data_IF_758197702321
#
_entry.id   IF_758197702321
#
_cell.length_a   1.000
_cell.length_b   1.000
_cell.length_c   1.000
_cell.angle_alpha   90.00
_cell.angle_beta   90.00
_cell.angle_gamma   90.00
#
_symmetry.space_group_name_H-M   'P 1'
#
loop_
_entity.id
_entity.type
_entity.pdbx_description
1 polymer ?
#
# COMPACT_ATOMS: atom_id res chain seq x y z
N UNK A 1 71.38 -0.73 29.67
CA UNK A 1 70.35 0.60 29.79
C UNK A 1 69.13 0.36 28.98
N UNK A 2 68.51 0.26 29.72
CA UNK A 2 66.95 0.20 29.14
C UNK A 2 66.23 1.82 29.00
N UNK A 3 65.73 1.44 27.45
CA UNK A 3 64.97 2.75 27.18
C UNK A 3 63.79 1.97 27.51
N UNK A 4 62.62 2.53 28.19
CA UNK A 4 61.50 2.61 27.99
C UNK A 4 60.90 3.53 26.72
N UNK A 5 59.96 2.69 25.88
CA UNK A 5 58.82 3.49 24.76
C UNK A 5 57.76 3.75 25.91
N UNK A 6 57.41 4.80 25.24
CA UNK A 6 56.28 5.41 25.92
C UNK A 6 55.14 4.90 25.33
N UNK A 7 53.84 4.24 25.90
CA UNK A 7 52.72 4.00 24.93
C UNK A 7 52.35 5.29 24.38
N UNK A 8 51.83 5.05 23.25
CA UNK A 8 51.33 6.06 22.48
C UNK A 8 49.52 5.98 22.91
N UNK A 9 48.78 6.78 23.56
CA UNK A 9 47.89 7.24 23.91
C UNK A 9 46.83 6.91 22.73
N UNK A 10 46.04 5.60 22.29
CA UNK A 10 45.31 5.70 20.87
C UNK A 10 43.93 5.36 21.35
N UNK A 11 43.57 5.94 22.36
CA UNK A 11 42.03 5.70 22.61
C UNK A 11 41.22 6.84 23.18
N UNK A 12 41.18 8.26 22.27
CA UNK A 12 40.74 9.12 22.68
C UNK A 12 39.18 8.57 21.86
N UNK A 13 38.51 7.93 22.29
CA UNK A 13 37.08 7.91 22.31
C UNK A 13 36.37 8.84 22.07
N UNK A 14 36.01 8.94 20.62
CA UNK A 14 34.89 10.55 20.04
C UNK A 14 33.58 10.27 20.83
N UNK A 15 33.06 10.38 22.08
CA UNK A 15 31.69 10.48 22.25
C UNK A 15 31.23 10.86 21.48
N UNK A 16 30.53 10.69 20.34
CA UNK A 16 29.52 11.48 19.24
C UNK A 16 28.66 12.03 20.46
N UNK A 17 28.34 12.98 20.82
CA UNK A 17 27.36 14.04 21.44
C UNK A 17 26.38 13.65 20.32
N UNK A 18 24.94 13.10 20.76
CA UNK A 18 23.73 13.22 20.40
C UNK A 18 23.62 15.08 19.57
N UNK A 19 22.88 15.03 18.26
CA UNK A 19 22.82 15.40 17.34
C UNK A 19 21.69 17.13 17.83
N UNK A 20 20.66 16.60 19.04
CA UNK A 20 19.72 16.91 19.26
C UNK A 20 19.96 18.13 20.63
N UNK A 21 20.81 18.99 20.82
CA UNK A 21 20.33 20.37 21.69
C UNK A 21 19.36 20.74 21.11
N UNK A 22 18.43 20.94 21.95
CA UNK A 22 17.46 21.85 22.17
C UNK A 22 16.91 22.83 20.92
N UNK A 23 15.58 22.80 20.49
CA UNK A 23 14.53 23.60 19.91
C UNK A 23 13.08 23.08 20.03
N UNK A 24 12.23 23.27 21.03
CA UNK A 24 10.90 23.46 20.80
C UNK A 24 10.18 23.95 22.32
N UNK A 25 10.00 25.29 21.62
CA UNK A 25 9.03 25.95 23.59
C UNK A 25 7.61 25.72 22.40
N UNK A 26 6.92 25.25 23.94
CA UNK A 26 5.58 26.21 23.76
C UNK A 26 4.45 26.66 22.91
N UNK A 27 4.92 26.39 21.76
CA UNK A 27 3.47 26.18 20.45
C UNK A 27 2.34 25.17 21.25
N UNK A 28 1.59 24.88 21.74
CA UNK A 28 0.65 24.50 22.09
C UNK A 28 0.61 23.22 21.04
N UNK A 29 0.76 21.70 21.06
CA UNK A 29 1.03 21.19 20.11
C UNK A 29 -0.34 20.85 19.49
N UNK A 30 -0.98 21.53 18.23
CA UNK A 30 -1.97 21.25 17.53
C UNK A 30 -2.08 19.59 17.56
N UNK A 31 -3.57 18.73 17.78
CA UNK A 31 -3.58 17.63 17.74
C UNK A 31 -3.43 17.01 16.49
N UNK A 32 -3.41 15.74 16.43
CA UNK A 32 -2.96 15.08 14.55
C UNK A 32 -4.49 15.08 14.41
N UNK A 33 -5.70 15.09 14.74
CA UNK A 33 -7.02 14.90 13.80
C UNK A 33 -6.74 16.33 13.32
N UNK A 34 -7.03 17.74 14.39
CA UNK A 34 -7.15 18.95 13.37
C UNK A 34 -6.14 19.31 12.92
N UNK A 35 -5.08 18.79 11.81
CA UNK A 35 -4.12 19.25 10.75
C UNK A 35 -5.03 18.16 9.63
N UNK A 36 -5.83 17.10 9.65
CA UNK A 36 -6.11 15.65 9.03
C UNK A 36 -7.81 17.02 7.79
N UNK A 37 -7.68 16.54 6.30
CA UNK A 37 -8.94 16.98 6.08
C UNK A 37 -9.75 15.74 6.43
N UNK A 38 -11.22 16.37 6.81
CA UNK A 38 -12.52 15.80 7.18
C UNK A 38 -13.07 14.57 6.01
N UNK A 39 -13.16 15.27 4.67
CA UNK A 39 -12.78 14.42 3.16
C UNK A 39 -11.82 13.57 3.20
N UNK A 40 -10.73 13.87 3.05
CA UNK A 40 -9.60 12.97 3.29
C UNK A 40 -9.48 11.73 4.13
N UNK A 41 -10.06 11.86 5.77
CA UNK A 41 -9.97 11.14 6.56
C UNK A 41 -10.77 10.33 6.36
N UNK A 42 -12.17 10.49 5.90
CA UNK A 42 -13.69 9.50 5.57
C UNK A 42 -13.14 8.98 4.23
N UNK A 43 -12.25 9.49 3.46
CA UNK A 43 -12.45 8.49 2.19
C UNK A 43 -11.36 7.22 2.47
N UNK A 44 -9.86 7.71 3.12
CA UNK A 44 -8.93 6.90 3.67
C UNK A 44 -9.48 5.65 4.48
N UNK A 45 -10.52 5.98 5.25
CA UNK A 45 -11.28 4.68 6.18
C UNK A 45 -12.04 3.99 5.34
N UNK A 46 -12.77 4.73 3.90
CA UNK A 46 -13.37 3.94 3.59
C UNK A 46 -13.03 3.00 2.46
N UNK A 47 -12.10 3.00 2.32
CA UNK A 47 -11.15 2.60 1.45
C UNK A 47 -10.00 1.73 2.40
N UNK A 48 -9.52 2.07 3.52
CA UNK A 48 -8.57 1.57 4.13
C UNK A 48 -9.23 0.51 5.35
N UNK A 49 -10.50 1.08 6.19
CA UNK A 49 -10.98 0.68 6.87
C UNK A 49 -10.59 1.27 8.14
N UNK A 50 -11.59 1.68 9.16
CA UNK A 50 -11.26 2.60 10.24
C UNK A 50 -10.24 2.12 11.15
N UNK A 51 -10.47 0.73 11.58
CA UNK A 51 -9.26 0.12 12.86
C UNK A 51 -7.71 0.16 12.17
N UNK A 52 -7.70 0.22 10.63
CA UNK A 52 -5.99 0.42 9.91
C UNK A 52 -5.58 1.93 10.50
N UNK A 53 -6.74 2.83 9.72
CA UNK A 53 -6.57 3.78 9.93
C UNK A 53 -6.15 4.83 11.03
N UNK A 54 -6.81 3.97 12.02
CA UNK A 54 -6.85 4.78 13.69
C UNK A 54 -5.49 4.23 14.22
N UNK A 55 -5.14 2.86 13.60
CA UNK A 55 -3.88 2.40 14.55
C UNK A 55 -2.19 3.12 13.97
N UNK A 56 -2.69 3.78 12.56
CA UNK A 56 -1.67 4.33 11.75
C UNK A 56 -1.29 5.60 12.64
N UNK A 57 -2.77 6.46 12.94
CA UNK A 57 -2.20 7.61 13.32
C UNK A 57 -2.23 7.70 14.79
N UNK A 58 -2.63 6.51 15.68
CA UNK A 58 -2.06 6.37 16.68
C UNK A 58 -0.62 6.33 16.97
N UNK A 59 0.17 5.46 16.22
CA UNK A 59 1.72 5.37 16.27
C UNK A 59 2.30 6.29 15.56
N UNK A 60 1.52 7.69 15.16
CA UNK A 60 2.40 8.31 14.34
C UNK A 60 3.43 9.53 15.66
N UNK A 61 4.85 9.50 14.97
CA UNK A 61 5.45 10.41 16.06
C UNK A 61 5.51 11.49 15.43
N UNK A 62 6.54 12.54 16.08
CA UNK A 62 6.71 13.59 15.33
C UNK A 62 7.45 13.87 14.06
N UNK A 63 7.90 12.85 13.80
CA UNK A 63 8.77 12.79 12.10
C UNK A 63 7.96 12.68 10.98
N UNK A 64 6.96 12.07 11.42
CA UNK A 64 6.44 10.96 10.56
C UNK A 64 4.96 11.86 10.31
N UNK A 65 4.62 12.91 11.67
CA UNK A 65 3.45 13.63 11.27
C UNK A 65 3.05 14.21 10.06
N UNK A 66 3.96 14.90 9.47
CA UNK A 66 4.26 15.45 7.90
C UNK A 66 3.25 14.87 6.99
N UNK A 67 4.50 13.46 7.20
CA UNK A 67 3.68 12.32 5.74
C UNK A 67 2.36 12.39 6.09
N UNK A 68 1.76 11.97 7.52
CA UNK A 68 0.04 11.26 7.67
C UNK A 68 -0.42 12.50 7.50
N UNK A 69 -0.28 13.76 7.61
CA UNK A 69 -1.10 14.94 6.62
C UNK A 69 -0.88 14.99 5.31
N UNK A 70 0.49 15.20 4.81
CA UNK A 70 0.30 15.13 2.89
C UNK A 70 -0.42 13.69 2.79
N UNK A 71 -0.40 12.66 3.05
CA UNK A 71 -1.20 11.58 2.51
C UNK A 71 -2.48 12.37 3.01
N UNK A 72 -3.24 12.31 4.25
CA UNK A 72 -4.49 12.40 4.39
C UNK A 72 -5.12 13.49 3.72
N UNK A 73 -4.41 14.68 3.34
CA UNK A 73 -4.89 16.15 2.63
C UNK A 73 -4.56 16.00 1.41
N UNK A 74 -3.95 14.98 0.29
CA UNK A 74 -3.52 15.19 -0.54
C UNK A 74 -4.02 14.19 -1.45
N UNK A 75 -3.63 12.95 -0.57
CA UNK A 75 -4.09 12.05 -1.57
C UNK A 75 -5.43 11.37 -1.61
N UNK A 76 -6.11 11.05 -0.10
CA UNK A 76 -7.04 11.04 0.65
C UNK A 76 -8.63 12.28 -0.12
N UNK A 77 -8.10 12.87 0.25
CA UNK A 77 -8.72 14.47 -0.03
C UNK A 77 -8.84 15.08 -1.57
N UNK A 78 -7.72 14.42 -2.48
CA UNK A 78 -7.95 14.91 -3.61
C UNK A 78 -8.16 13.42 -4.83
N UNK A 79 -7.67 12.92 -5.47
CA UNK A 79 -7.97 12.29 -6.35
C UNK A 79 -8.59 11.07 -5.99
N UNK A 80 -8.54 10.24 -4.50
CA UNK A 80 -9.42 9.30 -4.54
C UNK A 80 -11.00 9.80 -3.88
N UNK A 81 -10.86 11.05 -3.68
CA UNK A 81 -12.46 11.38 -3.16
C UNK A 81 -13.32 12.29 -4.11
N UNK A 82 -12.89 12.86 -5.21
CA UNK A 82 -12.86 13.40 -6.33
C UNK A 82 -14.44 12.75 -7.11
N UNK A 83 -14.67 11.22 -6.83
CA UNK A 83 -15.21 10.63 -7.84
C UNK A 83 -15.87 10.61 -8.94
N UNK A 84 -14.38 11.05 -9.45
CA UNK A 84 -14.30 11.18 -11.09
C UNK A 84 -13.90 10.03 -11.80
N UNK A 85 -13.54 9.30 -11.30
CA UNK A 85 -13.58 7.55 -11.15
C UNK A 85 -13.59 6.90 -10.33
N UNK A 86 -14.94 5.93 -10.63
CA UNK A 86 -15.20 4.84 -9.62
C UNK A 86 -14.56 4.54 -8.32
N UNK A 87 -13.96 4.33 -7.49
CA UNK A 87 -13.67 4.09 -6.17
C UNK A 87 -12.57 2.65 -6.67
N UNK A 88 -14.11 1.16 -7.49
CA UNK A 88 -13.32 0.44 -7.69
C UNK A 88 -12.98 -0.08 -9.23
N UNK A 89 -12.66 1.27 -9.31
CA UNK A 89 -11.56 1.38 -10.79
C UNK A 89 -10.53 2.30 -10.84
N UNK A 90 -10.16 3.03 -9.80
CA UNK A 90 -9.33 3.60 -8.89
C UNK A 90 -8.29 2.25 -8.22
N UNK A 91 -8.85 1.32 -7.48
CA UNK A 91 -8.42 -0.10 -6.52
C UNK A 91 -7.73 -0.36 -7.66
N UNK A 92 -8.48 -0.96 -9.11
CA UNK A 92 -7.51 -1.67 -10.20
C UNK A 92 -6.37 -0.93 -10.64
N UNK A 93 -6.92 0.43 -10.76
CA UNK A 93 -5.22 1.04 -11.21
C UNK A 93 -4.52 1.13 -10.19
N UNK A 94 -4.30 1.38 -8.85
CA UNK A 94 -3.37 1.03 -8.15
C UNK A 94 -2.73 -0.43 -7.93
N UNK A 95 -3.84 -1.37 -7.90
CA UNK A 95 -3.05 -2.66 -7.78
C UNK A 95 -2.06 -2.71 -8.88
N UNK A 96 -2.65 -2.20 -10.37
CA UNK A 96 -1.80 -2.38 -11.21
C UNK A 96 -0.13 -1.51 -10.83
N UNK A 97 -0.11 -0.78 -10.25
CA UNK A 97 0.65 0.33 -10.36
C UNK A 97 1.26 -0.31 -9.24
N UNK A 98 1.11 -0.83 -8.17
CA UNK A 98 1.35 -1.82 -6.72
C UNK A 98 2.22 -2.47 -7.33
N UNK A 99 1.57 -3.23 -8.04
CA UNK A 99 2.42 -4.59 -8.63
C UNK A 99 3.39 -4.23 -9.95
N UNK A 100 2.95 -3.80 -10.60
CA UNK A 100 4.29 -3.51 -11.67
C UNK A 100 5.21 -2.67 -10.98
N UNK A 101 5.48 -1.84 -9.81
CA UNK A 101 6.30 -1.03 -9.31
C UNK A 101 7.25 -2.04 -8.09
N UNK A 102 6.83 -3.56 -7.74
CA UNK A 102 7.20 -4.13 -6.86
C UNK A 102 6.77 -4.50 -5.69
N UNK A 103 5.75 -2.96 -5.08
CA UNK A 103 5.66 -2.66 -3.85
C UNK A 103 4.60 -3.96 -3.41
N UNK A 104 4.85 -5.14 -3.65
CA UNK A 104 4.55 -6.34 -2.47
C UNK A 104 3.80 -6.35 -1.61
N UNK A 105 3.94 -5.83 -0.49
CA UNK A 105 3.46 -5.20 0.98
C UNK A 105 1.73 -4.94 0.66
N UNK A 106 2.59 -3.40 0.13
CA UNK A 106 1.32 -2.77 0.14
C UNK A 106 0.33 -3.23 -1.24
N UNK A 107 0.62 -4.11 -1.83
CA UNK A 107 -0.58 -5.10 -3.34
C UNK A 107 -1.38 -5.91 -1.94
N UNK A 108 -0.84 -6.72 -1.24
CA UNK A 108 -1.80 -7.20 -0.50
C UNK A 108 -2.67 -6.55 0.24
N UNK A 109 -2.25 -5.24 1.05
CA UNK A 109 -3.23 -4.71 1.69
C UNK A 109 -3.97 -3.83 0.53
N UNK A 110 -4.06 -3.51 -0.60
CA UNK A 110 -4.85 -3.17 -1.23
C UNK A 110 -5.55 -3.86 -2.16
N UNK A 111 -5.22 -5.59 -1.98
CA UNK A 111 -6.15 -6.50 -2.86
C UNK A 111 -7.36 -6.83 -1.45
N UNK A 112 -7.06 -6.99 -0.32
CA UNK A 112 -7.81 -7.29 0.47
C UNK A 112 -9.03 -6.32 0.64
N UNK A 113 -8.67 -4.61 0.54
CA UNK A 113 -9.59 -3.38 0.37
C UNK A 113 -10.01 -2.99 -0.86
N UNK A 114 -9.80 -3.75 -1.89
CA UNK A 114 -10.39 -3.84 -2.90
C UNK A 114 -11.50 -5.28 -3.00
N UNK A 115 -11.60 -6.28 -2.44
CA UNK A 115 -12.24 -6.90 -2.52
C UNK A 115 -13.47 -6.30 -1.42
N UNK A 116 -12.93 -5.87 0.05
CA UNK A 116 -13.62 -5.84 1.12
C UNK A 116 -14.27 -4.82 0.96
N UNK A 117 -13.77 -3.62 0.58
CA UNK A 117 -14.16 -2.28 0.59
C UNK A 117 -14.93 -1.28 -0.69
N UNK A 118 -14.17 -1.62 -1.28
CA UNK A 118 -14.59 -1.04 -2.54
C UNK A 118 -15.38 -1.89 -3.48
N UNK A 119 -15.32 -2.95 -2.80
CA UNK A 119 -16.53 -4.43 -3.87
C UNK A 119 -16.11 -4.63 -5.28
N UNK A 120 -14.97 -4.57 -5.13
CA UNK A 120 -14.51 -4.81 -6.78
C UNK A 120 -14.56 -6.86 -7.10
N UNK A 121 -15.05 -6.58 -8.37
CA UNK A 121 -15.70 -8.13 -8.66
C UNK A 121 -14.66 -9.18 -8.41
N UNK A 122 -14.58 -10.42 -7.80
CA UNK A 122 -13.49 -11.12 -8.45
C UNK A 122 -13.17 -11.77 -9.41
N UNK A 123 -13.99 -11.81 -10.92
CA UNK A 123 -13.10 -12.14 -11.74
C UNK A 123 -12.30 -10.68 -12.61
N UNK A 124 -13.05 -9.56 -12.46
CA UNK A 124 -12.54 -8.49 -12.56
C UNK A 124 -10.66 -8.21 -11.53
N UNK A 125 -10.43 -9.07 -10.83
CA UNK A 125 -9.24 -9.02 -9.94
C UNK A 125 -9.00 -10.06 -10.31
N UNK A 126 -9.10 -11.18 -10.80
CA UNK A 126 -8.48 -12.32 -11.50
C UNK A 126 -8.22 -11.52 -12.80
N UNK A 127 -8.60 -11.31 -13.48
CA UNK A 127 -8.33 -10.86 -14.67
C UNK A 127 -6.84 -9.23 -14.78
N UNK A 128 -7.26 -8.70 -13.52
CA UNK A 128 -6.21 -7.33 -13.72
C UNK A 128 -4.92 -8.90 -13.43
N UNK A 129 -5.02 -9.60 -12.55
CA UNK A 129 -3.75 -10.02 -12.19
C UNK A 129 -3.04 -10.36 -13.47
N UNK A 130 -3.78 -11.76 -14.74
CA UNK A 130 -3.37 -12.01 -15.57
C UNK A 130 -2.96 -10.82 -16.56
N UNK A 131 -3.44 -9.47 -16.52
CA UNK A 131 -2.79 -9.05 -17.38
C UNK A 131 -1.21 -8.03 -17.14
N UNK A 132 -1.49 -8.28 -15.78
CA UNK A 132 -0.24 -7.34 -15.29
C UNK A 132 1.00 -8.12 -15.32
N UNK A 133 0.57 -9.58 -15.06
CA UNK A 133 1.48 -11.00 -15.40
C UNK A 133 2.12 -10.43 -16.56
N UNK A 134 1.23 -10.17 -17.60
CA UNK A 134 1.72 -10.43 -19.20
C UNK A 134 2.58 -9.36 -19.34
N UNK A 135 2.69 -7.92 -18.96
CA UNK A 135 3.29 -7.09 -19.24
C UNK A 135 4.47 -6.83 -17.89
N UNK A 136 4.57 -7.47 -16.76
CA UNK A 136 5.44 -7.52 -15.70
C UNK A 136 5.92 -8.54 -15.49
N UNK A 137 5.48 -9.42 -16.27
CA UNK A 137 6.29 -10.71 -15.94
C UNK A 137 5.72 -11.75 -14.99
N UNK A 138 5.95 -13.30 -15.38
CA UNK A 138 5.57 -14.04 -14.88
C UNK A 138 6.01 -14.16 -13.65
N UNK A 139 6.89 -14.13 -13.04
CA UNK A 139 7.19 -13.87 -11.49
C UNK A 139 6.42 -12.77 -10.63
N UNK A 140 6.13 -11.73 -11.21
CA UNK A 140 4.87 -10.44 -10.60
C UNK A 140 3.86 -11.44 -10.58
N UNK A 141 3.48 -12.16 -11.98
CA UNK A 141 2.32 -12.88 -11.65
C UNK A 141 2.28 -13.69 -10.53
N UNK A 142 2.84 -14.50 -10.34
CA UNK A 142 3.37 -15.62 -9.15
C UNK A 142 3.24 -14.89 -7.43
N UNK A 143 3.75 -14.11 -7.66
CA UNK A 143 3.33 -13.06 -6.31
C UNK A 143 2.30 -12.46 -6.27
N UNK A 144 1.54 -12.31 -7.15
CA UNK A 144 0.67 -11.61 -7.30
C UNK A 144 -0.87 -12.45 -6.84
N UNK A 145 -0.77 -13.31 -7.36
CA UNK A 145 -1.81 -15.20 -7.05
C UNK A 145 -1.26 -15.91 -5.97
N UNK A 146 -0.02 -15.88 -5.29
CA UNK A 146 0.27 -16.47 -3.73
C UNK A 146 -0.51 -15.40 -3.05
N UNK A 147 -0.31 -13.88 -2.79
CA UNK A 147 -0.61 -12.87 -2.22
C UNK A 147 -2.92 -13.42 -2.11
N UNK A 148 -3.29 -13.25 -3.35
CA UNK A 148 -4.80 -13.10 -3.62
C UNK A 148 -5.24 -14.68 -2.93
N UNK A 149 -4.25 -15.37 -3.40
CA UNK A 149 -5.02 -16.84 -2.57
C UNK A 149 -4.84 -16.66 -1.00
N UNK A 150 -4.15 -16.14 -0.43
CA UNK A 150 -3.55 -15.65 0.69
C UNK A 150 -4.82 -15.11 1.45
N UNK A 151 -4.99 -13.96 0.71
CA UNK A 151 -6.69 -13.24 1.22
C UNK A 151 -7.46 -13.72 1.18
N UNK A 152 -7.58 -14.39 -0.07
CA UNK A 152 -9.22 -15.30 -0.31
C UNK A 152 -9.62 -16.02 0.57
N UNK A 153 -8.14 -16.47 1.25
CA UNK A 153 -8.52 -17.61 2.19
C UNK A 153 -8.74 -17.62 3.69
N UNK A 154 -8.21 -16.01 4.23
CA UNK A 154 -8.25 -15.72 5.57
C UNK A 154 -9.62 -14.82 5.06
N UNK A 155 -10.54 -14.45 4.34
CA UNK A 155 -11.58 -13.73 4.45
C UNK A 155 -12.76 -15.00 4.09
N UNK A 156 -12.32 -16.17 3.78
CA UNK A 156 -13.39 -17.54 3.48
C UNK A 156 -14.10 -17.09 2.29
N UNK A 157 -13.64 -16.68 1.57
CA UNK A 157 -14.29 -16.40 -0.24
C UNK A 157 -14.47 -17.93 -0.86
N UNK A 158 -15.29 -18.28 -0.64
CA UNK A 158 -16.21 -19.81 -1.41
C UNK A 158 -15.54 -19.36 -2.99
N UNK A 159 -15.06 -20.30 -3.38
CA UNK A 159 -13.85 -19.95 -5.23
C UNK A 159 -15.21 -20.90 -5.54
N UNK A 160 -15.95 -21.69 -5.28
CA UNK A 160 -17.24 -22.64 -6.05
C UNK A 160 -17.54 -21.94 -6.75
N UNK A 161 -17.73 -20.27 -6.38
CA UNK A 161 -18.98 -19.20 -6.82
C UNK A 161 -18.20 -18.51 -8.15
N UNK A 162 -17.30 -19.07 -8.45
CA UNK A 162 -16.63 -18.74 -9.60
C UNK A 162 -17.29 -19.39 -11.18
N UNK A 163 -17.36 -18.78 -12.17
CA UNK A 163 -18.07 -19.82 -13.20
C UNK A 163 -16.30 -19.99 -13.48
N UNK A 164 -16.51 -21.53 -13.93
CA UNK A 164 -15.41 -22.37 -14.58
C UNK A 164 -14.72 -21.34 -15.65
N UNK A 165 -13.57 -21.26 -15.74
CA UNK A 165 -13.09 -20.71 -16.93
C UNK A 165 -13.69 -21.22 -18.60
N UNK A 166 -14.11 -20.23 -18.90
CA UNK A 166 -14.56 -20.70 -20.53
C UNK A 166 -13.20 -20.71 -21.37
N UNK A 167 -12.85 -22.01 -21.39
CA UNK A 167 -11.44 -22.01 -22.71
C UNK A 167 -11.24 -21.99 -24.10
N UNK A 168 -13.13 -22.14 -24.19
CA UNK A 168 -13.20 -22.25 -25.70
C UNK A 168 -12.54 -21.19 -26.95
N UNK A 169 -12.54 -20.08 -25.49
CA UNK A 169 -12.35 -18.57 -26.82
C UNK A 169 -10.53 -18.29 -27.04
N UNK A 170 -10.25 -19.43 -26.96
CA UNK A 170 -8.39 -19.52 -27.23
C UNK A 170 -8.38 -19.88 -27.92
N UNK A 171 -8.76 -21.06 -28.51
CA UNK A 171 -8.77 -22.55 -29.54
C UNK A 171 -10.06 -22.37 -30.47
N UNK A 172 -11.09 -21.79 -30.02
CA UNK A 172 -11.98 -21.57 -31.54
C UNK A 172 -11.87 -20.10 -31.77
N UNK A 173 -11.55 -19.73 -33.19
CA UNK A 173 -11.40 -19.01 -34.18
C UNK A 173 -12.41 -18.75 -34.70
N UNK A 174 -13.17 -17.75 -33.86
CA UNK A 174 -14.75 -17.37 -34.25
C UNK A 174 -14.94 -17.59 -35.63
N UNK A 175 -16.53 -18.72 -35.58
CA UNK A 175 -16.85 -18.44 -37.19
C UNK A 175 -17.42 -17.30 -37.65
N UNK A 176 -16.14 -17.08 -38.81
CA UNK A 176 -16.36 -15.72 -39.31
C UNK A 176 -17.39 -15.32 -40.18
N UNK A 177 -18.78 -14.80 -39.15
CA UNK A 177 -19.97 -14.93 -39.49
C UNK A 177 -20.94 -14.19 -38.82
N UNK A 178 -20.71 -13.18 -38.28
CA UNK A 178 -21.69 -12.60 -38.79
C UNK A 178 -21.23 -10.63 -39.13
N UNK A 179 -22.05 -10.32 -39.74
CA UNK A 179 -21.96 -8.65 -40.41
C UNK A 179 -22.35 -7.01 -39.52
#
# INVERSE_FOLDING_TARGET
MLHRRRPTDHNRARRRRPINSAANGAMGRTSMKSLLSERGTNTRRDVLGADWVDRNLQNTTEFDRAWQMYVTNINWAGTWSRNIIPQQQLSLINLAMLAASGQMKEFEHHFHNALVRTKVPLPQLRELLLHVAQYCGIPTGTDMFRIARHVLEQEGIDLSTLEPLDTDYLYTLGDETSA
#
